data_IF_342026585617
#
_entry.id   IF_342026585617
#
_cell.length_a   1.000
_cell.length_b   1.000
_cell.length_c   1.000
_cell.angle_alpha   90.00
_cell.angle_beta   90.00
_cell.angle_gamma   90.00
#
_symmetry.space_group_name_H-M   'P 1'
#
loop_
_entity.id
_entity.type
_entity.pdbx_description
1 polymer ?
#
# COMPACT_ATOMS: atom_id res chain seq x y z
N UNK A 1 0.38 32.52 -35.99
CA UNK A 1 1.67 31.56 -36.13
C UNK A 1 2.03 32.23 -34.93
N UNK A 2 2.45 33.41 -34.66
CA UNK A 2 3.02 34.15 -33.75
C UNK A 2 2.68 33.59 -32.27
N UNK A 3 1.47 33.80 -32.10
CA UNK A 3 0.87 33.28 -30.30
C UNK A 3 0.99 31.65 -30.43
N UNK A 4 1.23 31.05 -31.10
CA UNK A 4 1.56 29.53 -30.72
C UNK A 4 3.05 29.51 -30.52
N UNK A 5 4.28 30.29 -31.40
CA UNK A 5 5.56 30.58 -31.11
C UNK A 5 5.23 30.95 -29.49
N UNK A 6 5.03 31.70 -29.13
CA UNK A 6 4.81 32.64 -27.93
C UNK A 6 4.30 31.28 -26.93
N UNK A 7 3.59 30.99 -27.06
CA UNK A 7 3.36 29.59 -26.28
C UNK A 7 4.03 28.61 -26.07
N UNK A 8 5.05 28.27 -26.89
CA UNK A 8 5.83 26.81 -27.34
C UNK A 8 7.11 27.63 -26.66
N UNK A 9 7.38 28.72 -26.57
CA UNK A 9 8.60 29.74 -25.77
C UNK A 9 8.12 29.75 -23.94
N UNK A 10 6.94 30.07 -24.07
CA UNK A 10 6.70 29.66 -22.54
C UNK A 10 6.33 28.57 -21.97
N UNK A 11 6.27 27.45 -22.95
CA UNK A 11 6.00 26.22 -22.23
C UNK A 11 7.72 25.56 -21.96
N UNK A 12 8.77 26.27 -23.15
CA UNK A 12 10.11 26.03 -22.60
C UNK A 12 10.38 26.12 -21.58
N UNK A 13 9.96 27.66 -21.44
CA UNK A 13 10.80 28.52 -20.45
C UNK A 13 9.95 27.80 -18.84
N UNK A 14 8.88 27.28 -19.27
CA UNK A 14 8.10 26.43 -18.08
C UNK A 14 8.92 25.26 -17.85
N UNK A 15 9.21 24.16 -19.04
CA UNK A 15 10.03 22.92 -18.92
C UNK A 15 11.24 23.39 -17.85
N UNK A 16 11.93 24.55 -18.81
CA UNK A 16 13.93 24.59 -18.37
C UNK A 16 13.60 25.18 -16.47
N UNK A 17 12.57 25.77 -16.32
CA UNK A 17 12.35 26.31 -14.82
C UNK A 17 11.71 25.24 -14.04
N UNK A 18 11.25 24.27 -14.43
CA UNK A 18 11.05 23.02 -13.74
C UNK A 18 11.96 21.75 -13.82
N UNK A 19 12.42 21.85 -15.06
CA UNK A 19 14.12 21.19 -15.04
C UNK A 19 15.08 21.67 -13.78
N UNK A 20 15.23 23.30 -13.57
CA UNK A 20 15.64 23.96 -12.86
C UNK A 20 15.62 23.51 -11.08
N UNK A 21 13.90 23.53 -10.66
CA UNK A 21 13.45 22.87 -9.90
C UNK A 21 13.62 21.65 -9.49
N UNK A 22 13.32 20.38 -10.09
CA UNK A 22 13.66 19.02 -9.82
C UNK A 22 15.50 19.07 -9.76
N UNK A 23 16.25 19.75 -10.09
CA UNK A 23 17.32 19.74 -9.93
C UNK A 23 18.19 20.28 -8.45
N UNK A 24 17.38 21.15 -7.70
CA UNK A 24 18.03 21.83 -7.02
C UNK A 24 17.06 21.92 -5.51
N UNK A 25 17.05 21.20 -4.34
CA UNK A 25 17.37 21.12 -3.47
C UNK A 25 19.15 20.17 -3.18
N UNK A 26 19.91 21.08 -3.78
CA UNK A 26 21.40 20.59 -3.35
C UNK A 26 21.92 21.43 -2.56
N UNK A 27 21.16 20.26 -1.39
CA UNK A 27 21.94 19.89 -0.30
C UNK A 27 23.49 19.97 -0.51
N UNK A 28 24.41 21.17 -0.28
CA UNK A 28 26.03 20.34 -0.92
C UNK A 28 26.06 19.70 0.09
N UNK A 29 25.94 18.20 0.25
CA UNK A 29 26.43 16.88 0.79
C UNK A 29 27.76 16.77 0.47
N UNK A 30 28.91 17.04 2.10
CA UNK A 30 30.12 16.40 2.06
C UNK A 30 30.27 15.26 1.52
N UNK A 31 31.72 14.78 0.85
CA UNK A 31 32.38 13.51 -0.02
C UNK A 31 31.72 12.52 1.28
N UNK A 32 31.67 12.99 2.79
CA UNK A 32 31.65 11.68 3.65
C UNK A 32 29.77 11.65 3.71
N UNK A 33 29.24 12.45 3.75
CA UNK A 33 27.56 12.07 3.78
C UNK A 33 27.11 11.46 2.37
N UNK A 34 27.56 11.81 0.96
CA UNK A 34 27.35 11.24 -0.25
C UNK A 34 28.20 9.73 -0.24
N UNK A 35 29.00 9.61 0.54
CA UNK A 35 29.54 8.23 0.72
C UNK A 35 28.52 7.34 1.59
N UNK A 36 28.21 7.87 2.79
CA UNK A 36 27.36 7.79 3.88
C UNK A 36 25.70 7.16 3.18
N UNK A 37 25.30 7.79 2.17
CA UNK A 37 24.02 7.63 1.79
C UNK A 37 24.22 6.50 0.26
N UNK A 38 25.52 6.06 -0.44
CA UNK A 38 26.16 5.72 -1.48
C UNK A 38 25.63 3.81 -0.75
N UNK A 39 26.55 3.81 0.46
CA UNK A 39 26.76 2.83 1.55
C UNK A 39 25.56 2.60 1.71
N UNK A 40 24.29 3.32 1.93
CA UNK A 40 23.17 2.33 2.75
C UNK A 40 22.06 2.06 1.74
N UNK A 41 22.08 2.65 0.22
CA UNK A 41 21.68 2.05 -0.82
C UNK A 41 21.68 1.07 -1.46
N UNK A 42 23.38 0.87 -1.39
CA UNK A 42 23.69 -0.61 -1.32
C UNK A 42 22.97 -1.80 -0.56
N UNK A 43 23.03 -1.55 0.96
CA UNK A 43 22.87 -2.15 1.71
C UNK A 43 21.16 -2.06 1.45
N UNK A 44 20.43 -0.84 0.94
CA UNK A 44 19.33 -1.43 0.94
C UNK A 44 18.53 -2.50 -0.46
N UNK A 45 19.77 -2.44 -1.59
CA UNK A 45 19.71 -3.07 -2.16
C UNK A 45 19.88 -5.25 -2.02
N UNK A 46 20.91 -5.03 -0.90
CA UNK A 46 21.60 -6.32 -0.15
C UNK A 46 19.67 -6.52 0.25
N UNK A 47 19.32 -6.36 1.47
CA UNK A 47 18.38 -6.43 2.16
C UNK A 47 17.24 -6.53 1.26
N UNK A 48 16.47 -5.89 0.29
CA UNK A 48 15.73 -6.19 -0.82
C UNK A 48 15.68 -7.81 -1.62
N UNK A 49 17.16 -8.08 -1.53
CA UNK A 49 17.62 -9.59 -2.50
C UNK A 49 16.81 -10.75 -1.84
N UNK A 50 16.71 -11.72 -2.70
CA UNK A 50 15.96 -12.84 -2.73
C UNK A 50 17.08 -13.29 -1.48
N UNK A 51 17.81 -13.80 -1.42
CA UNK A 51 19.10 -14.34 -0.88
C UNK A 51 18.85 -13.46 0.65
N UNK A 52 18.93 -12.48 0.99
CA UNK A 52 18.63 -12.15 2.35
C UNK A 52 17.25 -12.12 3.17
N UNK A 53 16.40 -11.83 1.98
CA UNK A 53 15.19 -12.62 2.64
C UNK A 53 15.27 -14.08 2.91
N UNK A 54 15.52 -15.18 2.34
CA UNK A 54 15.42 -16.55 1.56
C UNK A 54 16.20 -17.43 3.65
N UNK A 55 17.03 -16.86 4.13
CA UNK A 55 18.04 -17.00 5.15
C UNK A 55 16.86 -15.98 6.59
N UNK A 56 16.23 -14.75 6.26
CA UNK A 56 15.45 -14.38 7.10
C UNK A 56 14.32 -15.48 7.71
N UNK A 57 13.54 -15.77 6.55
CA UNK A 57 12.29 -16.23 6.42
C UNK A 57 12.87 -17.77 6.71
N UNK A 58 14.01 -18.97 6.35
CA UNK A 58 14.56 -20.36 7.16
C UNK A 58 14.34 -19.44 8.80
N UNK A 59 14.63 -18.44 9.08
CA UNK A 59 14.78 -18.83 10.76
C UNK A 59 13.39 -18.35 11.38
N UNK A 60 12.74 -17.72 10.17
CA UNK A 60 11.50 -17.38 11.01
C UNK A 60 10.89 -18.72 11.26
N UNK A 61 10.48 -19.43 9.69
CA UNK A 61 10.03 -20.86 10.04
C UNK A 61 10.55 -21.72 10.83
N UNK A 62 11.45 -21.25 11.40
CA UNK A 62 11.83 -22.72 12.06
C UNK A 62 12.14 -22.06 13.59
N UNK A 63 11.79 -20.84 13.48
CA UNK A 63 11.42 -21.17 15.48
C UNK A 63 10.46 -20.09 15.87
N UNK A 64 9.45 -19.56 14.68
CA UNK A 64 8.08 -19.21 15.09
C UNK A 64 7.49 -19.87 15.92
N UNK A 65 7.23 -20.95 16.11
CA UNK A 65 6.36 -22.24 16.85
C UNK A 65 6.17 -22.03 18.82
N UNK A 66 7.86 -21.55 18.83
CA UNK A 66 7.65 -21.49 20.42
C UNK A 66 7.07 -20.01 20.69
N UNK A 67 6.62 -19.08 19.99
CA UNK A 67 5.86 -17.88 20.40
C UNK A 67 4.55 -18.25 20.60
N UNK A 68 3.96 -17.45 21.28
CA UNK A 68 2.68 -17.66 21.96
C UNK A 68 2.49 -16.34 22.05
N UNK A 69 0.92 -16.12 22.06
CA UNK A 69 0.09 -14.63 22.15
C UNK A 69 -0.11 -14.39 23.62
N UNK A 70 0.94 -14.39 24.77
CA UNK A 70 0.79 -13.99 25.79
C UNK A 70 1.44 -12.78 26.48
N UNK A 71 1.14 -11.83 26.77
CA UNK A 71 1.59 -10.85 27.97
C UNK A 71 3.01 -11.25 28.46
N UNK A 72 3.30 -12.24 28.89
CA UNK A 72 3.85 -12.67 29.54
C UNK A 72 4.98 -12.96 28.47
N UNK A 73 6.32 -12.59 28.64
CA UNK A 73 7.62 -12.89 27.45
C UNK A 73 7.83 -14.59 28.04
N UNK A 74 8.05 -15.68 27.14
CA UNK A 74 9.50 -16.63 27.83
C UNK A 74 10.65 -16.23 27.18
N UNK A 75 11.50 -16.63 28.71
CA UNK A 75 12.66 -16.59 28.62
C UNK A 75 13.99 -16.68 26.81
N UNK A 76 13.28 -17.59 26.43
CA UNK A 76 13.70 -18.29 25.36
C UNK A 76 13.57 -17.51 24.15
N UNK A 77 12.43 -16.36 24.02
CA UNK A 77 12.46 -15.23 23.30
C UNK A 77 13.74 -14.15 22.99
N UNK A 78 14.36 -14.43 24.35
CA UNK A 78 15.99 -13.22 24.30
C UNK A 78 16.88 -13.83 23.60
N UNK A 79 16.71 -15.45 24.21
CA UNK A 79 17.79 -16.17 23.26
C UNK A 79 17.67 -16.20 21.71
N UNK A 80 16.42 -16.39 21.10
CA UNK A 80 16.56 -16.73 19.97
C UNK A 80 16.21 -15.48 19.32
N UNK A 81 15.81 -13.86 19.96
CA UNK A 81 16.26 -12.50 19.30
C UNK A 81 17.51 -12.36 18.87
N UNK A 82 18.37 -12.73 20.46
CA UNK A 82 20.24 -12.82 19.97
C UNK A 82 20.31 -13.56 19.01
N UNK A 83 19.93 -14.70 18.56
CA UNK A 83 20.24 -15.43 17.62
C UNK A 83 19.88 -15.17 16.37
N UNK A 84 18.94 -14.66 16.04
CA UNK A 84 18.57 -13.42 14.92
C UNK A 84 19.54 -12.56 14.59
N UNK A 85 19.70 -11.94 15.81
CA UNK A 85 20.53 -10.68 15.25
C UNK A 85 21.74 -10.86 14.49
N UNK A 86 22.46 -11.77 15.44
CA UNK A 86 23.89 -11.96 15.01
C UNK A 86 23.84 -12.84 13.53
N UNK A 87 22.71 -13.62 12.82
CA UNK A 87 22.31 -13.76 12.12
C UNK A 87 22.53 -13.00 10.89
N UNK A 88 21.33 -12.33 11.15
CA UNK A 88 20.87 -11.28 10.32
C UNK A 88 22.63 -10.10 9.78
N UNK A 89 23.04 -9.56 11.13
CA UNK A 89 24.67 -8.83 11.00
C UNK A 89 25.47 -9.95 9.98
N UNK A 90 25.73 -11.09 10.44
CA UNK A 90 26.12 -11.91 9.26
C UNK A 90 26.66 -11.99 7.86
N UNK A 91 24.52 -11.92 7.77
CA UNK A 91 23.95 -12.14 6.19
C UNK A 91 23.95 -10.93 5.97
N UNK A 92 24.35 -9.84 6.41
CA UNK A 92 24.22 -8.38 5.74
C UNK A 92 25.71 -8.87 5.68
N UNK A 93 26.62 -8.57 6.25
CA UNK A 93 28.38 -8.64 5.98
C UNK A 93 28.58 -9.25 4.75
N UNK A 94 27.99 -10.49 5.28
CA UNK A 94 28.51 -11.37 3.77
C UNK A 94 27.69 -11.81 2.29
N UNK A 95 26.66 -10.60 2.23
CA UNK A 95 25.75 -10.18 1.37
C UNK A 95 26.70 -8.90 0.79
N UNK A 96 26.77 -7.80 1.61
CA UNK A 96 27.02 -6.67 1.11
C UNK A 96 28.44 -5.91 1.08
N UNK A 97 29.05 -7.14 0.23
CA UNK A 97 30.87 -7.34 0.51
C UNK A 97 31.51 -6.37 0.03
N UNK A 98 30.12 -5.09 -0.74
CA UNK A 98 31.08 -3.95 -1.93
C UNK A 98 30.18 -2.92 -1.17
N UNK A 99 30.15 -3.20 0.36
CA UNK A 99 29.83 -1.90 1.15
C UNK A 99 31.02 -1.65 2.22
N UNK A 100 31.52 -0.39 1.97
CA UNK A 100 32.90 0.33 3.18
C UNK A 100 31.96 0.05 4.13
N UNK A 101 31.78 -0.94 4.99
CA UNK A 101 31.38 -0.71 6.71
C UNK A 101 32.12 -0.12 7.25
N UNK A 102 33.12 0.23 7.35
CA UNK A 102 34.19 0.81 8.31
C UNK A 102 33.60 2.17 7.84
N UNK A 103 33.78 2.87 6.43
CA UNK A 103 33.72 3.83 6.62
C UNK A 103 32.04 4.71 6.92
N UNK A 104 30.99 3.58 6.26
CA UNK A 104 30.03 3.96 6.67
C UNK A 104 29.75 4.16 8.61
N UNK A 105 30.14 3.16 9.37
CA UNK A 105 29.88 3.04 10.75
C UNK A 105 30.52 4.28 11.29
N UNK A 106 31.88 4.85 10.81
CA UNK A 106 32.84 6.00 11.14
C UNK A 106 31.90 7.49 11.12
N UNK A 107 31.11 7.44 9.68
CA UNK A 107 30.52 8.87 9.27
C UNK A 107 28.86 8.75 9.92
N UNK A 108 28.96 7.63 10.24
CA UNK A 108 26.72 7.32 10.02
C UNK A 108 26.66 8.20 11.36
N UNK A 109 27.44 8.23 12.79
CA UNK A 109 27.19 9.49 13.39
C UNK A 109 26.77 10.52 13.25
N UNK A 110 27.75 11.45 12.23
CA UNK A 110 27.27 12.89 12.41
C UNK A 110 26.57 12.98 11.09
N UNK A 111 26.29 11.77 10.08
CA UNK A 111 24.65 12.13 9.50
C UNK A 111 23.54 11.74 10.17
N UNK A 112 23.66 11.23 11.14
CA UNK A 112 21.89 10.99 11.95
C UNK A 112 22.60 12.42 12.80
N UNK A 113 23.56 12.95 12.92
CA UNK A 113 23.12 14.49 13.47
C UNK A 113 22.20 15.37 12.82
N UNK A 114 23.24 15.25 11.38
CA UNK A 114 22.03 16.40 10.35
C UNK A 114 20.74 15.90 10.09
N UNK A 115 20.21 14.30 10.59
CA UNK A 115 19.02 13.99 10.25
C UNK A 115 18.42 14.92 10.82
N UNK A 116 18.28 15.22 12.14
CA UNK A 116 17.88 15.84 13.06
C UNK A 116 17.03 17.30 13.07
N UNK A 117 18.21 17.69 11.58
CA UNK A 117 18.15 19.34 10.78
C UNK A 117 17.41 18.61 9.48
N UNK A 118 16.68 17.57 9.09
CA UNK A 118 15.94 17.77 7.79
C UNK A 118 16.83 17.60 6.80
N UNK A 119 17.98 17.21 6.54
CA UNK A 119 18.58 17.21 5.69
C UNK A 119 18.82 15.74 4.60
N UNK A 120 18.84 14.70 5.22
CA UNK A 120 19.02 13.55 5.44
C UNK A 120 17.80 13.13 4.10
N UNK A 121 18.17 12.66 3.05
CA UNK A 121 17.64 11.94 1.83
C UNK A 121 16.52 10.77 2.69
N UNK A 122 15.53 11.01 1.99
CA UNK A 122 14.22 10.24 2.90
C UNK A 122 14.44 8.80 2.61
N UNK A 123 15.23 8.25 1.40
CA UNK A 123 15.33 6.57 1.51
C UNK A 123 16.20 6.42 2.28
N UNK A 124 17.19 7.11 2.46
CA UNK A 124 18.65 7.37 3.51
C UNK A 124 17.84 6.61 4.50
N UNK A 125 17.03 7.33 5.34
CA UNK A 125 16.72 6.95 6.54
C UNK A 125 15.74 5.61 6.99
N UNK A 126 14.83 5.02 5.70
CA UNK A 126 14.27 4.19 5.35
C UNK A 126 15.40 3.00 5.81
N UNK A 127 16.86 2.48 5.46
CA UNK A 127 17.59 1.56 5.65
C UNK A 127 18.12 1.75 7.05
N UNK A 128 18.23 2.95 7.51
CA UNK A 128 18.65 3.14 9.03
C UNK A 128 17.63 2.28 9.72
N UNK A 129 16.70 3.20 9.71
CA UNK A 129 15.34 2.51 10.12
C UNK A 129 15.24 1.18 10.56
N UNK A 130 14.74 0.46 9.57
CA UNK A 130 15.03 -1.00 9.21
C UNK A 130 15.97 -2.04 10.06
N UNK A 131 17.33 -1.58 9.83
CA UNK A 131 18.70 -1.80 10.72
C UNK A 131 18.46 -1.75 11.92
N UNK A 132 17.54 -0.86 12.58
CA UNK A 132 17.19 -1.01 13.65
C UNK A 132 16.38 -1.41 14.38
N UNK A 133 15.39 -2.09 13.50
CA UNK A 133 14.38 -2.62 13.36
C UNK A 133 14.91 -3.92 13.82
N UNK A 134 15.97 -4.54 13.23
CA UNK A 134 16.50 -5.99 13.67
C UNK A 134 16.99 -6.03 14.73
N UNK A 135 17.42 -5.64 15.78
CA UNK A 135 17.66 -5.19 16.94
C UNK A 135 16.57 -5.02 18.29
N UNK A 136 15.28 -4.56 17.79
CA UNK A 136 14.22 -4.23 18.34
C UNK A 136 13.41 -5.55 18.75
N UNK A 137 13.68 -5.61 20.06
CA UNK A 137 13.06 -7.15 20.47
C UNK A 137 11.51 -7.10 20.18
N UNK A 138 10.40 -5.82 20.22
CA UNK A 138 9.40 -6.06 20.35
C UNK A 138 9.20 -6.32 18.48
N UNK A 139 9.69 -5.66 17.56
CA UNK A 139 9.22 -5.97 16.26
C UNK A 139 10.28 -7.01 15.99
N UNK A 140 10.47 -7.97 16.64
CA UNK A 140 11.44 -9.80 16.64
C UNK A 140 10.29 -10.37 17.27
N UNK A 141 9.74 -10.16 18.43
CA UNK A 141 8.65 -10.84 18.86
C UNK A 141 7.04 -11.11 18.25
N UNK A 142 6.90 -9.84 17.90
CA UNK A 142 5.92 -9.72 16.73
C UNK A 142 5.93 -10.68 15.52
N UNK A 143 6.95 -10.18 14.59
CA UNK A 143 7.24 -11.23 13.33
C UNK A 143 7.53 -12.67 13.53
N UNK A 144 8.07 -13.34 14.88
CA UNK A 144 7.59 -14.75 15.07
C UNK A 144 6.00 -14.84 15.22
N UNK A 145 5.37 -14.36 16.46
CA UNK A 145 3.94 -14.91 16.51
C UNK A 145 3.21 -14.37 15.36
N UNK A 146 3.07 -14.10 14.58
CA UNK A 146 2.48 -13.69 13.02
C UNK A 146 2.76 -14.37 12.57
N UNK A 147 4.06 -15.31 12.31
CA UNK A 147 4.84 -16.29 11.38
C UNK A 147 3.71 -17.34 12.07
N UNK A 148 3.70 -17.91 12.78
CA UNK A 148 3.56 -19.29 13.74
C UNK A 148 2.10 -19.27 13.37
N UNK A 149 1.01 -18.18 13.45
CA UNK A 149 -0.15 -17.98 12.87
C UNK A 149 -0.35 -18.55 11.50
N UNK A 150 0.47 -18.38 10.60
CA UNK A 150 0.46 -18.60 9.30
C UNK A 150 -0.06 -19.97 8.92
N UNK A 151 1.15 -20.91 10.05
CA UNK A 151 1.09 -22.31 9.58
C UNK A 151 -0.10 -23.58 10.25
N UNK A 152 -0.75 -22.94 11.02
CA UNK A 152 -1.61 -24.11 11.32
C UNK A 152 -2.88 -24.02 10.64
N UNK A 153 -3.07 -23.75 9.37
CA UNK A 153 -4.19 -24.29 8.04
C UNK A 153 -3.22 -25.08 7.45
N UNK A 154 -3.95 -25.92 7.32
CA UNK A 154 -3.95 -27.57 6.27
C UNK A 154 -5.07 -26.90 5.76
N UNK A 155 -5.06 -27.66 3.89
CA UNK A 155 -5.76 -26.86 3.06
C UNK A 155 -7.17 -28.13 2.64
N UNK A 156 -8.15 -27.70 2.69
CA UNK A 156 -9.44 -28.39 2.02
C UNK A 156 -10.08 -28.06 0.79
N UNK A 157 -10.94 -28.63 -0.39
CA UNK A 157 -10.72 -28.06 -1.97
C UNK A 157 -11.79 -27.43 -2.14
N UNK A 158 -11.93 -26.97 -3.26
CA UNK A 158 -12.70 -25.57 -3.77
C UNK A 158 -14.38 -26.51 -4.20
N UNK A 159 -15.32 -25.43 -3.89
CA UNK A 159 -16.28 -25.44 -4.70
C UNK A 159 -16.69 -24.33 -5.25
N UNK A 160 -17.36 -24.86 -6.40
CA UNK A 160 -17.70 -24.00 -7.79
C UNK A 160 -19.26 -22.98 -7.47
N UNK A 161 -19.55 -22.28 -7.40
CA UNK A 161 -20.88 -21.82 -7.23
C UNK A 161 -21.41 -20.55 -7.85
N UNK A 162 -22.23 -21.35 -8.86
CA UNK A 162 -23.36 -20.33 -9.65
C UNK A 162 -24.17 -19.17 -9.07
N UNK A 163 -23.74 -18.04 -10.05
CA UNK A 163 -24.75 -16.82 -9.81
C UNK A 163 -24.87 -15.97 -10.66
N UNK A 164 -25.55 -15.93 -12.08
CA UNK A 164 -25.57 -15.16 -13.01
C UNK A 164 -26.28 -13.89 -12.77
N UNK A 165 -25.64 -12.89 -12.08
CA UNK A 165 -26.68 -11.78 -11.39
C UNK A 165 -26.21 -10.06 -11.56
N UNK A 166 -24.36 -10.14 -11.27
CA UNK A 166 -24.02 -8.60 -11.28
C UNK A 166 -23.16 -8.12 -12.37
N UNK A 167 -23.10 -8.89 -13.56
CA UNK A 167 -22.08 -8.69 -14.40
C UNK A 167 -22.24 -7.82 -15.37
N UNK A 168 -23.30 -7.22 -15.76
CA UNK A 168 -23.68 -6.17 -17.00
C UNK A 168 -22.59 -4.76 -17.24
N UNK A 169 -21.95 -4.73 -16.12
CA UNK A 169 -21.49 -2.96 -16.13
C UNK A 169 -19.89 -3.38 -16.20
N UNK A 170 -19.14 -4.50 -15.73
CA UNK A 170 -17.96 -4.30 -16.29
C UNK A 170 -17.54 -5.15 -17.39
N UNK A 171 -18.89 -5.48 -17.98
CA UNK A 171 -18.56 -5.84 -19.57
C UNK A 171 -19.08 -4.71 -20.55
N UNK A 172 -19.70 -3.70 -19.97
CA UNK A 172 -19.80 -2.08 -20.84
C UNK A 172 -17.99 -1.51 -20.63
N UNK A 173 -17.71 -1.48 -19.30
CA UNK A 173 -16.20 -1.25 -19.00
C UNK A 173 -15.28 -1.58 -19.94
N UNK A 174 -14.69 -1.45 -20.79
CA UNK A 174 -13.92 -1.75 -21.74
C UNK A 174 -12.62 -2.06 -20.82
N UNK A 175 -12.77 -3.29 -19.96
CA UNK A 175 -11.68 -3.74 -19.04
C UNK A 175 -11.29 -5.22 -19.90
N UNK A 176 -10.04 -5.73 -20.08
CA UNK A 176 -9.54 -7.29 -20.07
C UNK A 176 -10.14 -8.57 -19.83
N UNK A 177 -10.80 -9.43 -20.38
CA UNK A 177 -11.76 -10.27 -20.06
C UNK A 177 -10.78 -11.09 -18.43
N UNK A 178 -9.64 -10.92 -18.21
CA UNK A 178 -9.16 -11.44 -17.41
C UNK A 178 -9.20 -10.96 -16.15
N UNK A 179 -9.80 -8.93 -16.21
CA UNK A 179 -9.74 -8.32 -14.97
C UNK A 179 -11.23 -8.94 -14.60
N UNK A 180 -12.43 -8.75 -15.97
CA UNK A 180 -13.40 -9.19 -15.69
C UNK A 180 -13.46 -10.67 -14.90
N UNK A 181 -13.11 -11.10 -15.08
CA UNK A 181 -12.77 -12.89 -14.50
C UNK A 181 -12.41 -12.71 -12.59
N UNK A 182 -11.26 -11.98 -12.57
CA UNK A 182 -10.77 -11.50 -11.50
C UNK A 182 -11.61 -10.12 -10.34
N UNK A 183 -12.40 -9.61 -11.32
CA UNK A 183 -13.10 -9.15 -10.58
C UNK A 183 -14.60 -9.27 -10.30
N UNK A 184 -14.83 -10.44 -10.88
CA UNK A 184 -16.03 -11.59 -10.70
C UNK A 184 -15.33 -12.50 -9.23
N UNK A 185 -14.47 -12.92 -9.31
CA UNK A 185 -13.74 -13.51 -8.38
C UNK A 185 -13.84 -12.46 -6.66
N UNK A 186 -13.79 -11.56 -7.10
CA UNK A 186 -13.53 -10.40 -5.99
C UNK A 186 -14.64 -9.94 -5.07
N UNK A 187 -16.16 -9.86 -6.09
CA UNK A 187 -17.03 -9.85 -5.86
C UNK A 187 -17.96 -11.11 -5.25
N UNK A 188 -17.40 -12.39 -5.76
CA UNK A 188 -18.03 -13.28 -5.03
C UNK A 188 -17.65 -13.54 -3.70
N UNK A 189 -16.03 -13.45 -3.27
CA UNK A 189 -15.17 -13.32 -2.20
C UNK A 189 -16.09 -12.20 -1.27
N UNK A 190 -16.47 -10.62 -2.19
CA UNK A 190 -17.32 -9.81 -1.09
C UNK A 190 -18.29 -10.14 -0.85
N UNK A 191 -19.46 -10.91 -1.88
CA UNK A 191 -20.82 -11.02 -1.29
C UNK A 191 -20.84 -12.33 -0.20
N UNK A 192 -20.01 -12.98 0.04
CA UNK A 192 -19.71 -14.22 0.77
C UNK A 192 -20.49 -15.40 0.55
N UNK A 193 -20.35 -15.41 -1.17
CA UNK A 193 -21.39 -16.60 -1.69
C UNK A 193 -20.07 -17.75 -2.24
N UNK A 194 -18.91 -17.29 -1.60
CA UNK A 194 -17.91 -18.60 -1.72
C UNK A 194 -17.98 -19.08 -0.35
N UNK A 195 -17.76 -20.75 0.03
CA UNK A 195 -17.40 -21.30 1.06
C UNK A 195 -15.68 -21.23 1.41
N UNK A 196 -15.49 -19.62 1.36
CA UNK A 196 -13.94 -19.38 2.08
C UNK A 196 -13.80 -19.13 3.65
N UNK A 197 -12.72 -19.82 4.12
CA UNK A 197 -12.68 -19.69 5.20
C UNK A 197 -12.07 -18.02 5.74
N UNK A 198 -12.11 -17.12 6.05
CA UNK A 198 -11.90 -15.79 6.21
C UNK A 198 -11.54 -15.68 7.79
N UNK A 199 -9.86 -15.65 7.76
CA UNK A 199 -9.03 -15.12 9.17
C UNK A 199 -9.62 -14.05 9.32
N UNK A 200 -9.52 -13.60 10.71
CA UNK A 200 -9.26 -12.46 11.03
C UNK A 200 -8.35 -11.74 11.50
N UNK A 201 -7.64 -10.82 10.65
CA UNK A 201 -6.28 -10.54 10.92
C UNK A 201 -6.08 -8.95 11.72
N UNK A 202 -7.43 -8.45 11.88
CA UNK A 202 -7.05 -7.05 12.33
C UNK A 202 -8.67 -6.96 12.69
N UNK A 203 -8.86 -6.90 14.03
CA UNK A 203 -10.40 -6.37 14.68
C UNK A 203 -9.94 -5.16 15.96
N UNK A 204 -10.76 -3.95 14.85
CA UNK A 204 -11.40 -3.09 15.35
C UNK A 204 -12.68 -2.90 15.98
N UNK A 205 -13.28 -2.82 17.28
CA UNK A 205 -14.69 -3.34 17.42
C UNK A 205 -15.25 -2.22 17.42
N UNK A 206 -16.56 -2.29 16.63
CA UNK A 206 -17.68 -1.11 16.11
C UNK A 206 -17.03 -0.12 14.85
N UNK A 207 -15.46 -0.28 14.91
CA UNK A 207 -14.71 0.16 13.53
C UNK A 207 -14.07 -0.31 12.02
N UNK A 208 -13.75 -1.15 12.56
CA UNK A 208 -13.00 -1.84 10.98
C UNK A 208 -12.92 -3.30 11.61
N UNK A 209 -12.60 -4.17 10.40
CA UNK A 209 -12.72 -5.36 10.45
C UNK A 209 -11.61 -6.30 8.84
N UNK A 210 -10.37 -6.10 9.54
CA UNK A 210 -9.30 -6.80 8.40
C UNK A 210 -9.34 -7.81 8.54
N UNK A 211 -9.91 -8.49 7.40
CA UNK A 211 -10.07 -10.34 7.16
C UNK A 211 -9.11 -10.75 5.84
N UNK A 212 -8.05 -11.73 5.97
CA UNK A 212 -7.51 -12.44 4.71
C UNK A 212 -8.07 -13.66 4.54
N UNK A 213 -7.57 -14.04 4.01
CA UNK A 213 -7.73 -15.77 3.10
C UNK A 213 -6.90 -16.13 1.92
N UNK A 214 -6.64 -17.16 1.56
CA UNK A 214 -5.93 -17.67 0.17
C UNK A 214 -6.70 -18.29 -0.56
N UNK A 215 -7.14 -18.59 -1.82
CA UNK A 215 -7.89 -19.12 -2.63
C UNK A 215 -6.96 -18.97 -3.68
N UNK A 216 -6.73 -20.74 -4.36
CA UNK A 216 -6.00 -21.35 -5.42
C UNK A 216 -4.49 -20.81 -5.35
N UNK A 217 -3.82 -20.22 -4.15
CA UNK A 217 -2.38 -20.12 -4.09
C UNK A 217 -2.58 -18.49 -4.20
N UNK A 218 -3.44 -17.61 -4.11
CA UNK A 218 -3.65 -15.65 -4.05
C UNK A 218 -4.48 -15.88 -2.81
N UNK A 219 -3.61 -14.85 -2.32
CA UNK A 219 -3.80 -13.94 -1.01
C UNK A 219 -4.88 -13.15 -1.39
N UNK A 220 -6.24 -12.67 -0.78
CA UNK A 220 -6.90 -11.75 -0.61
C UNK A 220 -7.20 -11.55 0.98
N UNK A 221 -7.02 -9.78 0.66
CA UNK A 221 -7.75 -9.43 2.38
C UNK A 221 -9.06 -8.71 1.84
N UNK A 222 -10.11 -8.53 2.57
CA UNK A 222 -10.83 -7.95 3.08
C UNK A 222 -11.34 -7.22 3.99
N UNK A 223 -11.10 -5.97 3.95
CA UNK A 223 -11.67 -4.84 4.49
C UNK A 223 -13.02 -3.85 5.17
N UNK A 224 -13.60 -4.44 6.10
CA UNK A 224 -14.97 -3.86 6.27
C UNK A 224 -14.57 -2.35 7.23
N UNK A 225 -15.12 -1.59 7.25
CA UNK A 225 -15.27 -0.63 8.16
C UNK A 225 -16.15 0.75 7.65
N UNK A 226 -16.68 1.32 8.95
CA UNK A 226 -17.51 1.99 9.29
C UNK A 226 -17.13 3.74 8.93
N UNK A 227 -17.88 4.29 8.08
CA UNK A 227 -17.59 5.38 7.46
C UNK A 227 -18.04 6.31 8.07
N UNK A 228 -18.29 7.60 8.64
CA UNK A 228 -19.10 8.81 9.29
C UNK A 228 -19.20 10.06 8.09
N UNK A 229 -19.66 9.35 6.85
CA UNK A 229 -20.70 10.20 5.61
C UNK A 229 -21.47 9.68 4.64
N UNK A 230 -22.53 10.42 4.86
CA UNK A 230 -23.22 9.24 3.66
C UNK A 230 -23.27 8.38 2.53
N UNK A 231 -23.83 7.44 1.52
CA UNK A 231 -22.84 6.86 0.62
C UNK A 231 -22.35 8.02 -0.19
N UNK A 232 -22.97 9.10 -0.82
CA UNK A 232 -22.34 10.15 -1.66
C UNK A 232 -21.49 11.02 -1.61
N UNK A 233 -21.46 11.26 -0.17
CA UNK A 233 -20.03 12.22 0.15
C UNK A 233 -18.99 10.95 0.83
N UNK A 234 -19.22 9.59 1.20
CA UNK A 234 -18.08 8.27 0.99
C UNK A 234 -17.43 8.38 -0.25
N UNK A 235 -18.73 8.42 -1.17
CA UNK A 235 -17.48 8.16 -3.05
C UNK A 235 -16.96 9.35 -3.42
N UNK A 236 -17.22 10.42 -3.08
CA UNK A 236 -16.81 11.57 -3.62
C UNK A 236 -15.21 11.50 -2.48
N UNK A 237 -15.18 11.11 -0.96
CA UNK A 237 -13.87 11.92 -0.30
C UNK A 237 -13.29 10.28 -0.58
N UNK A 238 -13.44 9.49 -0.88
CA UNK A 238 -12.81 8.06 -0.92
C UNK A 238 -12.77 7.61 -1.81
N UNK A 239 -13.23 7.31 -3.05
CA UNK A 239 -14.04 6.56 -4.39
C UNK A 239 -13.52 7.52 -5.27
N UNK A 240 -14.22 8.69 -5.53
CA UNK A 240 -13.35 9.74 -6.65
C UNK A 240 -12.44 10.23 -6.67
N UNK A 241 -11.11 9.85 -7.82
CA UNK A 241 -10.18 9.84 -7.59
C UNK A 241 -9.74 10.60 -8.70
N UNK A 242 -11.13 11.68 -9.39
CA UNK A 242 -10.79 12.61 -10.37
C UNK A 242 -10.76 14.10 -9.71
N UNK A 243 -11.12 13.79 -8.35
CA UNK A 243 -11.87 15.32 -7.81
C UNK A 243 -10.51 16.28 -7.96
N UNK A 244 -10.14 17.59 -8.70
CA UNK A 244 -8.83 18.30 -8.82
C UNK A 244 -8.78 18.58 -7.64
N UNK A 245 -9.42 19.15 -6.59
CA UNK A 245 -8.67 19.39 -5.08
C UNK A 245 -8.69 18.53 -3.70
N UNK A 246 -8.61 16.99 -4.07
CA UNK A 246 -8.80 15.91 -3.54
C UNK A 246 -7.68 16.03 -2.43
N UNK A 247 -6.55 16.46 -2.96
CA UNK A 247 -4.97 16.56 -1.91
C UNK A 247 -5.35 17.48 -1.22
N UNK A 248 -6.89 18.52 -1.34
CA UNK A 248 -7.07 19.21 0.68
C UNK A 248 -7.41 18.43 1.75
N UNK A 249 -8.01 16.56 1.16
CA UNK A 249 -8.54 16.57 2.20
C UNK A 249 -7.33 14.51 2.23
N UNK A 250 -7.20 14.31 1.18
CA UNK A 250 -6.38 13.02 1.09
C UNK A 250 -4.95 13.26 1.22
N UNK A 251 -4.07 13.30 2.53
CA UNK A 251 -2.89 13.53 2.61
C UNK A 251 -1.57 12.89 1.28
N UNK A 252 -2.08 11.76 1.31
CA UNK A 252 -1.29 10.69 0.44
C UNK A 252 -1.96 11.51 -0.87
N UNK A 253 -2.44 12.10 -1.79
CA UNK A 253 -2.36 12.79 -2.66
C UNK A 253 -1.65 14.06 -3.05
N UNK A 254 -0.95 14.06 -3.69
CA UNK A 254 0.22 15.22 -4.45
C UNK A 254 -0.65 16.51 -5.36
N UNK A 255 -0.92 15.64 -6.46
CA UNK A 255 -1.76 15.75 -7.69
C UNK A 255 -2.53 14.24 -7.96
N UNK A 256 -3.29 14.94 -9.04
CA UNK A 256 -4.27 14.08 -9.62
C UNK A 256 -4.15 14.38 -11.28
N UNK A 257 -3.75 13.86 -12.15
CA UNK A 257 -3.98 13.96 -13.68
C UNK A 257 -5.27 13.05 -14.32
N UNK A 258 -6.22 13.78 -14.43
CA UNK A 258 -7.86 12.98 -15.15
C UNK A 258 -7.41 12.84 -16.77
N UNK A 259 -7.12 11.52 -17.45
CA UNK A 259 -7.28 11.15 -18.48
C UNK A 259 -8.71 11.30 -19.04
N UNK A 260 -9.39 9.84 -18.42
CA UNK A 260 -11.48 9.96 -18.84
C UNK A 260 -11.48 10.06 -17.27
N UNK A 261 -12.77 10.37 -17.75
CA UNK A 261 -14.27 10.82 -16.78
C UNK A 261 -15.42 10.98 -17.52
N UNK A 262 -15.49 9.82 -17.64
CA UNK A 262 -17.27 9.60 -18.37
C UNK A 262 -18.35 9.15 -17.45
N UNK A 263 -19.81 9.49 -17.48
CA UNK A 263 -20.97 9.27 -16.57
C UNK A 263 -21.82 8.77 -17.99
N UNK A 264 -22.21 7.61 -18.23
CA UNK A 264 -22.96 6.77 -18.47
C UNK A 264 -24.55 6.41 -17.73
N UNK A 265 -24.89 6.84 -17.59
CA UNK A 265 -26.32 6.64 -16.69
C UNK A 265 -26.08 6.33 -15.17
N UNK A 266 -26.16 5.60 -14.27
CA UNK A 266 -25.64 5.43 -13.21
C UNK A 266 -23.99 4.82 -12.84
N UNK A 267 -23.34 4.38 -14.00
CA UNK A 267 -21.87 4.26 -14.49
C UNK A 267 -20.87 5.50 -14.49
N UNK A 268 -20.02 5.28 -13.95
CA UNK A 268 -19.12 6.19 -14.09
C UNK A 268 -17.67 5.96 -14.03
N UNK A 269 -17.62 5.72 -15.42
CA UNK A 269 -15.64 5.51 -15.63
C UNK A 269 -14.86 6.36 -15.61
N UNK A 270 -13.59 6.13 -14.65
CA UNK A 270 -12.86 7.14 -14.76
C UNK A 270 -11.20 6.71 -14.89
N UNK A 271 -10.64 7.69 -15.29
CA UNK A 271 -8.95 7.18 -15.91
C UNK A 271 -8.02 8.24 -15.06
N UNK A 272 -7.61 7.81 -14.11
CA UNK A 272 -6.04 8.92 -13.61
C UNK A 272 -5.59 8.18 -13.06
N UNK A 273 -4.26 9.52 -13.30
CA UNK A 273 -2.57 9.51 -12.28
C UNK A 273 -2.38 9.86 -11.57
N UNK A 274 -2.92 8.81 -10.22
CA UNK A 274 -2.31 9.64 -9.22
C UNK A 274 -0.50 10.04 -8.59
N UNK A 275 -0.62 10.98 -8.11
CA UNK A 275 1.17 11.27 -7.71
C UNK A 275 0.65 11.42 -6.13
N UNK A 276 1.28 10.12 -5.61
CA UNK A 276 1.75 10.03 -4.29
C UNK A 276 2.74 10.94 -3.42
N UNK A 277 2.28 11.50 -2.62
CA UNK A 277 2.90 12.68 -1.23
C UNK A 277 2.86 11.23 0.01
N UNK A 278 3.97 10.24 -0.39
CA UNK A 278 4.11 9.64 0.80
C UNK A 278 5.83 9.49 1.02
N UNK A 279 6.38 9.57 2.52
CA UNK A 279 7.74 9.35 2.83
C UNK A 279 8.12 8.27 1.89
N UNK A 280 9.12 8.75 1.37
CA UNK A 280 10.18 7.38 0.86
C UNK A 280 10.26 6.07 1.52
N UNK A 281 10.65 6.21 3.07
CA UNK A 281 10.34 4.91 3.79
C UNK A 281 9.17 4.28 3.40
N UNK A 282 7.86 4.75 3.66
CA UNK A 282 6.71 4.18 3.35
C UNK A 282 6.47 3.89 1.61
N UNK A 283 7.49 4.53 0.63
CA UNK A 283 7.22 4.03 -0.66
C UNK A 283 8.43 3.08 -0.95
N UNK A 284 8.98 2.45 -0.26
CA UNK A 284 10.37 1.76 0.17
C UNK A 284 9.62 0.68 0.27
N UNK A 285 9.06 0.55 1.22
CA UNK A 285 8.82 -0.42 2.01
C UNK A 285 7.40 -1.43 1.15
N UNK A 286 6.54 -0.56 0.52
CA UNK A 286 5.70 -0.98 -0.42
C UNK A 286 6.09 -0.87 -1.86
N UNK A 287 6.96 -0.66 -2.05
CA UNK A 287 7.20 -0.79 -3.65
C UNK A 287 6.24 0.34 -4.15
N UNK A 288 6.32 1.35 -3.95
CA UNK A 288 4.51 2.00 -4.66
C UNK A 288 5.37 2.95 -4.90
N UNK A 289 5.32 3.02 -6.85
CA UNK A 289 6.41 4.12 -7.36
C UNK A 289 5.37 5.72 -7.09
N UNK A 290 6.16 6.83 -7.55
CA UNK A 290 6.28 8.55 -7.26
C UNK A 290 4.69 8.63 -7.83
N UNK A 291 4.25 7.86 -8.91
CA UNK A 291 2.39 7.90 -9.58
C UNK A 291 2.24 6.31 -10.00
N UNK A 292 1.14 6.23 -9.68
CA UNK A 292 0.18 4.88 -10.48
C UNK A 292 -1.06 5.29 -10.94
N UNK A 293 -1.13 4.94 -12.35
CA UNK A 293 -2.51 5.25 -13.14
C UNK A 293 -3.66 4.13 -12.69
N UNK A 294 -5.13 4.47 -12.74
CA UNK A 294 -5.86 3.97 -12.21
C UNK A 294 -6.50 4.07 -13.36
N UNK A 295 -7.44 3.11 -13.65
CA UNK A 295 -8.95 2.83 -14.56
C UNK A 295 -9.79 2.64 -13.24
N UNK A 296 -10.78 2.78 -13.11
CA UNK A 296 -12.14 3.06 -12.22
C UNK A 296 -13.68 2.77 -12.77
N UNK A 297 -14.32 2.23 -12.28
CA UNK A 297 -15.30 2.17 -12.38
C UNK A 297 -16.50 1.82 -11.41
N UNK A 298 -17.24 3.05 -11.22
CA UNK A 298 -18.52 3.19 -10.46
C UNK A 298 -19.85 3.29 -10.95
N UNK A 299 -20.57 2.27 -10.23
CA UNK A 299 -21.86 2.05 -10.39
C UNK A 299 -22.44 2.71 -9.11
N UNK A 300 -23.11 3.09 -9.40
CA UNK A 300 -24.58 3.73 -8.28
C UNK A 300 -25.82 2.63 -8.24
N UNK A 301 -26.43 2.70 -7.16
CA UNK A 301 -27.30 1.81 -6.57
C UNK A 301 -27.13 -0.27 -7.00
N UNK A 302 -25.97 -0.56 -7.07
CA UNK A 302 -25.55 -1.90 -7.58
C UNK A 302 -24.90 -2.19 -5.69
N UNK A 303 -24.98 -3.58 -5.10
CA UNK A 303 -25.89 -4.43 -5.65
C UNK A 303 -27.11 -3.85 -5.42
N UNK A 304 -27.79 -2.65 -4.67
CA UNK A 304 -29.17 -2.68 -4.69
C UNK A 304 -29.66 -1.28 -4.76
N UNK A 305 -30.37 -0.77 -4.63
CA UNK A 305 -30.96 0.98 -4.32
C UNK A 305 -30.13 1.50 -3.18
N UNK A 306 -29.34 2.50 -3.25
CA UNK A 306 -29.02 3.31 -2.33
C UNK A 306 -27.19 2.26 -1.94
N UNK A 307 -27.01 1.61 -2.88
CA UNK A 307 -25.71 1.08 -2.64
C UNK A 307 -24.47 1.35 -3.48
N UNK A 308 -23.31 1.59 -3.44
CA UNK A 308 -22.59 1.75 -4.85
C UNK A 308 -21.63 0.70 -4.94
N UNK A 309 -21.29 0.58 -5.99
CA UNK A 309 -20.44 -0.25 -6.16
C UNK A 309 -18.70 0.23 -6.73
N UNK A 310 -17.75 -0.26 -6.62
CA UNK A 310 -16.52 0.12 -7.01
C UNK A 310 -15.42 -1.14 -7.78
N UNK A 311 -15.38 -0.81 -8.89
CA UNK A 311 -14.07 -1.52 -9.37
C UNK A 311 -12.76 -0.25 -9.65
N UNK A 312 -11.09 -0.65 -9.50
CA UNK A 312 -10.75 -0.37 -9.32
C UNK A 312 -9.25 -1.41 -9.44
N UNK A 313 -8.56 -0.61 -10.91
CA UNK A 313 -7.54 -1.69 -11.62
C UNK A 313 -6.13 -0.59 -11.67
N UNK A 314 -5.14 -1.06 -11.20
CA UNK A 314 -3.98 -0.81 -11.79
C UNK A 314 -3.85 -0.16 -13.76
N UNK A 315 -3.60 0.65 -14.39
CA UNK A 315 -3.63 0.95 -15.84
C UNK A 315 -2.07 0.95 -16.25
N UNK A 316 -1.85 0.67 -17.72
CA UNK A 316 -0.91 1.33 -18.31
C UNK A 316 -1.06 1.87 -19.67
N UNK A 317 -1.11 3.66 -19.55
CA UNK A 317 -1.71 4.63 -20.68
C UNK A 317 -1.14 4.18 -21.93
N UNK A 318 0.34 3.52 -21.92
CA UNK A 318 0.51 3.41 -23.69
C UNK A 318 0.23 2.17 -24.38
N UNK A 319 0.07 1.48 -22.89
CA UNK A 319 -0.82 0.10 -24.18
C UNK A 319 -2.37 -0.09 -24.19
N UNK A 320 -2.92 1.14 -23.19
CA UNK A 320 -4.61 0.99 -23.02
C UNK A 320 -4.53 -0.15 -22.36
N UNK A 321 -4.09 -1.01 -21.19
CA UNK A 321 -4.37 -2.12 -20.89
C UNK A 321 -4.29 -2.02 -19.23
N UNK A 322 -4.50 -3.01 -18.66
CA UNK A 322 -4.04 -3.41 -17.07
C UNK A 322 -2.43 -3.49 -16.73
N UNK A 323 -2.10 -3.26 -15.98
CA UNK A 323 -0.87 -2.69 -15.52
C UNK A 323 -0.61 -4.26 -15.22
N UNK A 324 0.72 -4.91 -16.32
CA UNK A 324 1.61 -6.42 -15.49
C UNK A 324 2.17 -6.12 -14.26
N UNK A 325 2.55 -4.51 -13.75
CA UNK A 325 3.44 -4.73 -12.72
C UNK A 325 3.21 -5.12 -11.76
N UNK A 326 4.24 -5.78 -10.83
CA UNK A 326 4.03 -6.53 -9.78
C UNK A 326 2.94 -5.41 -8.65
N UNK A 327 2.89 -4.42 -8.93
CA UNK A 327 2.11 -3.61 -7.99
C UNK A 327 0.59 -3.36 -8.44
N UNK A 328 -0.21 -4.03 -9.86
CA UNK A 328 -1.47 -4.35 -10.22
C UNK A 328 -1.95 -4.75 -9.07
N UNK A 329 -2.98 -3.53 -8.87
CA UNK A 329 -3.51 -3.84 -7.79
C UNK A 329 -5.04 -3.67 -8.78
N UNK A 330 -6.27 -4.75 -8.29
CA UNK A 330 -7.36 -5.06 -8.91
C UNK A 330 -7.88 -4.79 -7.50
N UNK A 331 -8.88 -4.32 -7.30
CA UNK A 331 -9.86 -3.53 -5.99
C UNK A 331 -11.19 -4.17 -6.18
N UNK A 332 -12.20 -4.62 -5.37
CA UNK A 332 -13.57 -4.26 -5.55
C UNK A 332 -14.13 -4.00 -4.11
N UNK A 333 -15.17 -2.54 -4.26
CA UNK A 333 -15.39 -1.88 -3.35
C UNK A 333 -16.95 -2.06 -2.99
N UNK A 334 -17.92 -2.15 -2.13
CA UNK A 334 -19.05 -1.75 -1.65
C UNK A 334 -19.06 -0.74 -0.84
N UNK A 335 -19.97 0.13 -0.84
CA UNK A 335 -20.59 1.22 0.12
C UNK A 335 -22.37 0.88 0.29
N UNK A 336 -22.53 0.49 1.64
CA UNK A 336 -23.88 0.74 2.00
C UNK A 336 -24.11 1.47 3.12
N UNK A 337 -25.41 2.20 3.11
CA UNK A 337 -25.93 2.63 4.00
C UNK A 337 -25.79 2.15 5.39
N UNK A 338 -25.30 3.25 6.09
CA UNK A 338 -25.39 2.10 7.96
C UNK A 338 -25.75 3.16 9.11
N UNK A 339 -26.68 3.64 8.74
CA UNK A 339 -27.64 4.59 9.94
C UNK A 339 -27.57 6.03 8.98
N UNK A 340 -28.19 6.89 10.00
CA UNK A 340 -28.26 8.20 9.56
C UNK A 340 -26.73 8.67 9.36
N UNK A 341 -26.73 9.49 8.01
CA UNK A 341 -24.98 10.11 7.74
C UNK A 341 -24.35 9.03 7.97
N UNK A 342 -23.96 8.14 7.83
CA UNK A 342 -23.02 6.83 7.50
C UNK A 342 -23.15 6.18 7.01
N UNK A 343 -21.79 5.78 6.60
CA UNK A 343 -21.32 4.32 5.51
C UNK A 343 -20.93 3.47 5.71
N UNK A 344 -21.50 1.70 5.55
CA UNK A 344 -20.29 0.84 5.84
C UNK A 344 -19.60 0.89 4.49
N UNK A 345 -18.51 1.14 3.86
CA UNK A 345 -17.24 0.36 2.96
C UNK A 345 -16.72 -0.78 3.34
N UNK A 346 -16.94 -1.87 2.24
CA UNK A 346 -16.29 -3.03 2.19
C UNK A 346 -15.85 -3.19 1.19
N UNK A 347 -14.30 -3.22 0.95
CA UNK A 347 -13.16 -3.20 -0.20
C UNK A 347 -12.60 -4.98 0.17
N UNK A 348 -12.51 -5.81 -1.21
CA UNK A 348 -12.07 -7.11 -1.24
C UNK A 348 -10.62 -6.72 -2.53
N UNK A 349 -9.27 -6.76 -2.39
CA UNK A 349 -8.24 -6.58 -2.77
C UNK A 349 -7.45 -8.05 -3.29
N UNK A 350 -7.02 -8.41 -4.32
CA UNK A 350 -6.28 -9.51 -4.26
C UNK A 350 -4.62 -8.84 -3.65
N UNK A 351 -4.20 -9.53 -2.89
CA UNK A 351 -3.25 -8.90 -1.85
C UNK A 351 -1.86 -8.88 -2.70
N UNK A 352 -0.37 -8.47 -2.77
CA UNK A 352 0.61 -8.59 -3.42
C UNK A 352 1.69 -9.67 -2.70
N UNK A 353 1.74 -10.71 -3.38
CA UNK A 353 2.21 -11.73 -2.87
C UNK A 353 3.85 -11.47 -2.10
N UNK A 354 4.55 -10.40 -2.48
CA UNK A 354 5.58 -9.70 -1.93
C UNK A 354 5.75 -9.60 -0.78
N UNK A 355 4.79 -8.90 -0.28
CA UNK A 355 4.11 -8.69 1.06
C UNK A 355 4.11 -9.67 2.07
N UNK A 356 4.91 -9.28 2.85
CA UNK A 356 4.70 -10.36 4.33
C UNK A 356 2.86 -9.90 4.78
N UNK A 357 2.60 -11.25 5.66
CA UNK A 357 0.79 -10.65 6.17
C UNK A 357 1.09 -10.38 7.12
N UNK A 358 1.83 -9.85 8.18
CA UNK A 358 2.20 -9.15 9.38
C UNK A 358 2.19 -7.67 9.05
N UNK A 359 3.00 -7.10 7.56
CA UNK A 359 3.50 -5.80 7.05
C UNK A 359 2.01 -5.48 6.93
N UNK A 360 1.31 -6.42 6.33
CA UNK A 360 0.17 -5.66 5.97
C UNK A 360 -0.73 -5.60 7.17
N UNK A 361 -1.23 -6.45 8.36
CA UNK A 361 -2.00 -6.38 9.31
C UNK A 361 -1.70 -5.04 10.56
N UNK A 362 -0.20 -4.57 10.17
CA UNK A 362 0.53 -3.27 10.98
C UNK A 362 -0.05 -2.13 10.15
N UNK A 363 0.25 -2.54 9.26
CA UNK A 363 -0.67 -0.98 8.58
C UNK A 363 -1.35 -0.58 8.38
N UNK A 364 -2.81 -2.06 8.00
CA UNK A 364 -3.72 -1.17 8.24
C UNK A 364 -4.55 -1.51 9.48
N UNK A 365 -4.02 -1.73 10.21
CA UNK A 365 -3.95 -1.68 11.91
C UNK A 365 -3.78 -0.37 12.11
N UNK A 366 -2.39 0.03 12.34
CA UNK A 366 -2.18 0.86 12.97
C UNK A 366 -2.75 2.46 12.48
N UNK A 367 -2.15 2.30 11.20
CA UNK A 367 -2.02 3.88 10.65
C UNK A 367 -3.41 3.90 9.15
N UNK A 368 -3.74 2.47 8.66
CA UNK A 368 -5.17 3.22 7.70
C UNK A 368 -6.48 3.84 8.23
N UNK A 369 -6.49 3.00 9.40
CA UNK A 369 -8.09 3.78 9.96
C UNK A 369 -7.75 4.87 10.45
N UNK A 370 -6.66 5.51 11.06
CA UNK A 370 -6.12 6.50 11.53
C UNK A 370 -6.29 7.43 10.44
N UNK A 371 -6.01 7.32 9.32
CA UNK A 371 -5.77 7.42 8.01
C UNK A 371 -6.84 8.30 7.63
N UNK A 372 -7.99 7.21 7.25
CA UNK A 372 -9.05 7.54 6.97
C UNK A 372 -10.35 8.39 7.95
N UNK A 373 -9.86 7.97 8.97
CA UNK A 373 -10.38 9.85 9.78
C UNK A 373 -10.16 10.55 9.56
N UNK A 374 -8.54 10.64 9.25
CA UNK A 374 -8.04 12.12 8.93
C UNK A 374 -8.67 12.76 8.23
N UNK A 375 -8.68 12.13 6.94
CA UNK A 375 -9.28 12.28 5.70
C UNK A 375 -10.60 12.79 5.20
N UNK A 376 -11.62 11.68 6.44
CA UNK A 376 -12.84 12.22 6.62
C UNK A 376 -13.01 13.59 7.16
N UNK A 377 -12.58 13.98 8.00
CA UNK A 377 -12.41 15.20 8.88
C UNK A 377 -12.11 16.09 8.43
N UNK A 378 -11.29 16.28 7.28
CA UNK A 378 -10.53 16.93 6.28
C UNK A 378 -11.42 16.95 5.28
N UNK A 379 -12.43 16.49 4.57
CA UNK A 379 -13.05 16.64 4.11
C UNK A 379 -14.21 16.97 4.29
N UNK A 380 -15.06 16.65 5.42
CA UNK A 380 -16.37 17.68 6.50
C UNK A 380 -15.76 18.63 6.25
N UNK A 381 -14.70 18.85 7.11
CA UNK A 381 -13.90 20.82 7.10
C UNK A 381 -14.32 21.31 5.75
N UNK A 382 -13.72 20.64 4.51
CA UNK A 382 -13.49 21.41 3.20
C UNK A 382 -14.97 21.66 2.80
N UNK A 383 -15.81 20.90 2.71
CA UNK A 383 -17.23 21.24 1.96
C UNK A 383 -18.35 21.38 3.24
N UNK A 384 -17.99 22.01 4.66
CA UNK A 384 -18.60 22.43 5.54
C UNK A 384 -20.08 21.40 6.23
N UNK A 385 -19.38 20.37 6.31
CA UNK A 385 -19.94 19.02 7.11
C UNK A 385 -19.62 18.31 8.33
N UNK A 386 -18.89 19.37 9.13
CA UNK A 386 -18.20 19.21 9.85
C UNK A 386 -19.02 20.02 11.08
#
# INVERSE_FOLDING_TARGET
>A
MDAAIAAAERDAQLASNTAGSAAQQLVDWTEGEKSVIKNLEKLGAVIASDAFQQVNNAFVQQHRSVFEFTDENKFEYTALHEQYVELMEKTLVDLAKDVNMDELLGTLPSFMEARAHGKVPEETGAYIDFLLSLTDFETFKNLMLMANMATMSRPVAAVVADSDAPLQTLDRTALPQVMVEQARTLMQLSAQDVSVSWKQAVVKKDEMLLETTTLNGVRYARLSMLIDLSVPHAVMCMLNMSAPDRNRWNQMADRVEVHRDERAGKVHDMMCTFHFKMPGVAKLIKSIPNKMTYRIAIEEDAPKPGHVRYVMAGWDLKSDAPSTSSMATLRVATLEPAGEGMCRLQTVDQQLQAAPEWMLTMWVGNNYAKQVKADVMRYKKHFGLA
#
